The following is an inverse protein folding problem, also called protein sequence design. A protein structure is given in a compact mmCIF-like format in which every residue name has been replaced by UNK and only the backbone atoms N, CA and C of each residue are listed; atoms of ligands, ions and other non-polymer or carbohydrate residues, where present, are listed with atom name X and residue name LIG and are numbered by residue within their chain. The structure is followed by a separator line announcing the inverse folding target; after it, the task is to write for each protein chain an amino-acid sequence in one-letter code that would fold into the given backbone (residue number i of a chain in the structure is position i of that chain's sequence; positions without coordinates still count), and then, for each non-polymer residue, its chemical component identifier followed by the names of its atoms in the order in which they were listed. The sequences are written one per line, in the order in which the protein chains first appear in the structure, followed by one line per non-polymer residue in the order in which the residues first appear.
data_IF_479468752386
#
_entry.id   IF_479468752386
#
_cell.length_a   1.000
_cell.length_b   1.000
_cell.length_c   1.000
_cell.angle_alpha   90.00
_cell.angle_beta   90.00
_cell.angle_gamma   90.00
#
_symmetry.space_group_name_H-M   'P 1'
#
loop_
_entity.id
_entity.type
_entity.pdbx_description
1 polymer ?
#
# COMPACT_ATOMS: atom_id res chain seq x y z
N UNK A 1 11.28 -6.71 -7.74
CA UNK A 1 10.65 -8.15 -6.73
C UNK A 1 9.00 -8.60 -7.68
N UNK A 2 9.14 -10.20 -7.39
CA UNK A 2 8.29 -11.14 -7.99
C UNK A 2 7.62 -11.34 -7.28
N UNK A 3 5.89 -11.05 -7.70
CA UNK A 3 4.37 -11.39 -7.06
C UNK A 3 4.45 -12.60 -6.04
N UNK A 4 5.45 -13.09 -6.21
CA UNK A 4 5.81 -14.62 -5.25
C UNK A 4 6.44 -14.04 -3.95
N UNK A 5 7.33 -13.08 -3.96
CA UNK A 5 7.85 -13.17 -3.04
C UNK A 5 7.31 -11.49 -2.27
N UNK A 6 6.40 -10.71 -2.93
CA UNK A 6 5.88 -9.07 -2.26
C UNK A 6 4.46 -10.25 -1.75
N UNK A 7 4.07 -11.34 -2.14
CA UNK A 7 3.28 -12.10 -1.01
C UNK A 7 3.53 -12.47 0.09
N UNK A 8 4.90 -13.31 -0.16
CA UNK A 8 5.42 -13.75 1.57
C UNK A 8 5.54 -12.82 1.97
N UNK A 9 6.45 -11.54 2.00
CA UNK A 9 6.66 -10.69 3.02
C UNK A 9 5.64 -9.68 3.47
N UNK A 10 4.40 -9.38 2.34
CA UNK A 10 3.24 -8.90 3.16
C UNK A 10 2.09 -9.29 3.78
N UNK A 11 1.18 -10.47 3.09
CA UNK A 11 0.66 -11.76 3.66
C UNK A 11 0.88 -11.52 5.40
N UNK A 12 -0.13 -11.11 5.86
CA UNK A 12 -0.23 -11.48 7.47
C UNK A 12 0.13 -10.24 8.16
N UNK A 13 0.95 -9.69 7.55
CA UNK A 13 0.97 -8.05 8.02
C UNK A 13 0.07 -7.29 7.88
N UNK A 14 0.20 -6.06 9.09
CA UNK A 14 -1.10 -4.66 9.12
C UNK A 14 -0.82 -3.67 8.35
N UNK A 15 -1.48 -3.05 7.32
CA UNK A 15 -1.05 -2.08 6.54
C UNK A 15 -2.21 -0.99 7.60
N UNK A 16 -1.52 0.08 7.53
CA UNK A 16 -2.55 1.70 7.64
C UNK A 16 -2.07 2.63 6.41
N UNK A 17 -2.76 2.72 5.37
CA UNK A 17 -2.85 3.20 4.67
C UNK A 17 -3.94 5.29 4.77
N UNK A 18 -3.15 5.99 4.41
CA UNK A 18 -3.70 7.32 4.58
C UNK A 18 -3.36 7.97 3.32
N UNK A 19 -4.94 8.25 2.50
CA UNK A 19 -4.34 9.41 1.75
C UNK A 19 -5.11 10.90 1.34
N UNK A 20 -3.87 11.99 1.78
CA UNK A 20 -3.93 13.02 1.84
C UNK A 20 -5.05 13.71 1.05
N UNK A 21 -5.02 13.38 -0.71
CA UNK A 21 -5.88 13.79 -1.56
C UNK A 21 -7.31 13.59 -0.83
N UNK A 22 -7.85 12.36 -0.58
CA UNK A 22 -9.05 11.95 -0.52
C UNK A 22 -9.79 11.85 0.99
N UNK A 23 -8.97 12.45 1.79
CA UNK A 23 -8.97 12.46 3.47
C UNK A 23 -9.92 11.03 3.38
N UNK A 24 -8.87 9.87 2.47
CA UNK A 24 -9.27 8.43 2.97
C UNK A 24 -8.11 7.43 4.05
N UNK A 25 -8.48 6.62 4.35
CA UNK A 25 -7.53 5.90 5.03
C UNK A 25 -7.87 4.50 5.59
N UNK A 26 -7.33 3.79 6.01
CA UNK A 26 -7.47 2.15 6.00
C UNK A 26 -6.43 1.62 7.11
N UNK A 27 -7.23 0.57 7.44
CA UNK A 27 -6.33 -0.01 8.76
C UNK A 27 -6.79 -1.50 8.52
N UNK A 28 -5.94 -2.22 8.06
CA UNK A 28 -6.09 -3.81 8.15
C UNK A 28 -5.28 -4.96 7.84
N UNK A 29 -5.45 -6.33 7.93
CA UNK A 29 -4.34 -7.06 8.36
C UNK A 29 -4.32 -7.72 6.80
N UNK A 30 -3.28 -7.32 5.99
CA UNK A 30 -3.18 -7.89 4.30
C UNK A 30 -3.65 -9.82 4.12
N UNK A 31 -4.89 -9.58 3.68
CA UNK A 31 -4.97 -11.46 3.58
C UNK A 31 -4.99 -11.97 2.02
N UNK A 32 -4.97 -10.70 0.98
CA UNK A 32 -4.53 -10.43 -0.32
C UNK A 32 -3.88 -9.64 -1.00
N UNK A 33 -3.36 -10.14 -2.22
CA UNK A 33 -2.75 -9.52 -3.22
C UNK A 33 -3.03 -9.56 -4.34
N UNK A 34 -3.04 -8.80 -5.07
CA UNK A 34 -3.27 -8.71 -6.72
C UNK A 34 -2.04 -7.69 -7.41
N UNK A 35 -1.47 -8.69 -8.10
CA UNK A 35 -0.83 -7.65 -9.25
C UNK A 35 -1.20 -7.20 -10.57
N UNK A 36 -0.61 -5.83 -10.64
CA UNK A 36 -1.34 -5.01 -11.63
C UNK A 36 -0.56 -4.32 -12.06
N UNK A 37 0.69 -4.74 -13.02
CA UNK A 37 1.99 -4.26 -14.02
C UNK A 37 2.96 -3.82 -13.07
N UNK A 38 3.21 -2.51 -13.12
CA UNK A 38 4.03 -2.16 -11.69
C UNK A 38 3.62 -1.66 -10.41
N UNK A 39 2.84 -1.96 -9.63
CA UNK A 39 1.90 -1.94 -8.99
C UNK A 39 1.15 -2.95 -8.07
N UNK A 40 0.75 -2.81 -7.06
CA UNK A 40 0.00 -4.38 -6.36
C UNK A 40 -1.21 -3.56 -5.86
N UNK A 41 -2.32 -4.11 -5.97
CA UNK A 41 -3.74 -3.90 -4.92
C UNK A 41 -3.38 -5.27 -3.82
N UNK A 42 -3.49 -4.51 -2.74
CA UNK A 42 -3.61 -5.15 -0.84
C UNK A 42 -5.04 -4.60 -1.03
N UNK A 43 -5.36 -5.81 -0.33
CA UNK A 43 -6.75 -6.10 0.46
C UNK A 43 -7.01 -6.95 1.74
N UNK A 44 -8.03 -7.00 2.50
CA UNK A 44 -8.20 -7.68 4.04
C UNK A 44 -8.61 -9.01 3.33
N UNK A 45 -9.45 -9.31 2.41
CA UNK A 45 -9.30 -10.94 2.16
C UNK A 45 -10.24 -10.35 0.51
N UNK A 46 -9.84 -12.03 -0.27
CA UNK A 46 -9.79 -11.61 -1.84
C UNK A 46 -11.75 -11.64 -2.10
N UNK A 47 -12.05 -10.29 -2.73
CA UNK A 47 -13.09 -9.95 -3.21
C UNK A 47 -13.74 -9.19 -2.42
N UNK A 48 -13.22 -8.48 -0.82
CA UNK A 48 -13.83 -7.78 0.22
C UNK A 48 -12.88 -6.50 0.52
N UNK A 49 -13.63 -5.10 0.96
CA UNK A 49 -12.88 -4.54 1.21
C UNK A 49 -12.43 -3.37 0.49
N UNK A 50 -12.28 -1.84 0.28
CA UNK A 50 -11.25 -0.94 -0.86
C UNK A 50 -9.73 -1.49 -1.32
N UNK A 51 -9.58 -1.64 -1.94
CA UNK A 51 -8.27 -1.85 -2.51
C UNK A 51 -6.73 -0.73 -2.72
N UNK A 52 -6.13 -1.08 -1.44
CA UNK A 52 -4.86 -0.31 -1.72
C UNK A 52 -4.45 -0.37 -2.41
N UNK A 53 -3.31 0.60 -3.19
CA UNK A 53 -2.89 0.15 -4.42
C UNK A 53 -0.95 0.98 -3.96
N UNK A 54 -0.51 -0.09 -4.09
CA UNK A 54 1.09 0.16 -4.23
C UNK A 54 1.65 -0.14 -4.73
N UNK A 55 2.69 1.17 -5.73
CA UNK A 55 3.60 0.73 -6.46
C UNK A 55 4.77 -0.23 -6.24
N UNK A 56 4.70 -0.86 -7.45
CA UNK A 56 6.24 -1.46 -6.91
C UNK A 56 7.52 -1.82 -6.56
N UNK A 57 7.75 -0.11 -6.48
CA UNK A 57 9.31 0.84 -6.36
C UNK A 57 9.27 0.61 -5.31
N UNK A 58 7.79 0.85 -4.36
CA UNK A 58 7.93 1.55 -3.23
C UNK A 58 8.07 -0.02 -1.79
N UNK A 59 7.21 -0.96 -2.41
CA UNK A 59 7.74 -2.27 -1.52
C UNK A 59 8.64 -2.60 -0.69
N UNK A 60 10.31 -2.69 -1.58
CA UNK A 60 11.48 -2.83 -0.65
C UNK A 60 11.36 -2.10 0.48
N UNK A 61 12.05 -0.57 0.09
CA UNK A 61 11.92 0.56 1.81
C UNK A 61 10.22 0.29 2.54
N UNK A 62 9.31 -0.15 2.11
CA UNK A 62 7.85 -0.40 2.83
C UNK A 62 8.41 -1.58 3.78
N UNK A 63 9.03 -2.67 2.86
CA UNK A 63 9.52 -4.10 3.98
C UNK A 63 10.33 -3.49 4.88
N UNK A 64 11.23 -2.52 4.38
CA UNK A 64 12.24 -2.56 4.98
C UNK A 64 12.28 -1.56 6.55
N UNK A 65 11.92 -0.14 6.09
CA UNK A 65 11.86 0.51 7.26
C UNK A 65 10.56 0.73 7.94
N UNK A 66 9.33 -0.42 7.27
CA UNK A 66 7.90 -0.10 7.96
C UNK A 66 7.00 0.77 7.40
N UNK A 67 7.53 1.47 6.83
CA UNK A 67 6.66 3.32 6.50
C UNK A 67 7.32 3.31 5.14
N UNK A 68 6.63 4.51 4.08
CA UNK A 68 6.47 4.93 2.92
C UNK A 68 5.78 6.28 2.74
N UNK A 69 6.52 7.02 2.56
CA UNK A 69 5.79 8.78 2.61
C UNK A 69 5.42 8.83 1.14
N UNK A 70 4.76 9.43 0.34
CA UNK A 70 4.46 10.30 -1.17
C UNK A 70 4.48 11.36 -0.47
N UNK A 71 5.22 12.37 -0.97
CA UNK A 71 4.70 14.11 -1.33
C UNK A 71 4.26 13.89 -2.82
N UNK A 72 3.35 14.40 -2.86
CA UNK A 72 2.51 14.76 -3.61
C UNK A 72 1.92 16.34 -4.05
N UNK A 73 1.62 16.56 -5.00
CA UNK A 73 0.98 17.84 -5.20
C UNK A 73 0.06 17.76 -6.70
N UNK A 74 -0.89 18.68 -6.72
CA UNK A 74 -1.60 18.84 -7.69
C UNK A 74 -2.92 19.81 -7.28
N UNK A 75 -2.67 20.84 -8.84
CA UNK A 75 -3.06 21.85 -8.72
C UNK A 75 -2.21 23.21 -8.07
N UNK A 76 -1.08 23.14 -7.28
CA UNK A 76 -0.52 23.77 -6.35
C UNK A 76 -1.17 23.28 -5.08
N UNK A 77 -1.77 22.54 -4.89
CA UNK A 77 -2.03 21.88 -3.68
C UNK A 77 -0.90 20.28 -3.44
N UNK A 78 -0.07 20.61 -2.28
CA UNK A 78 0.31 19.93 -1.62
C UNK A 78 -0.26 18.68 -0.86
N UNK A 79 -0.01 17.67 -0.76
CA UNK A 79 -0.75 16.51 0.14
C UNK A 79 0.24 15.55 0.43
N UNK A 80 0.31 14.18 0.84
CA UNK A 80 0.89 13.13 1.51
C UNK A 80 0.22 11.92 1.43
N UNK A 81 0.55 11.26 0.96
CA UNK A 81 0.28 9.37 0.78
C UNK A 81 1.28 8.51 1.77
N UNK A 82 0.65 7.99 2.64
CA UNK A 82 1.11 7.25 3.45
C UNK A 82 0.96 5.83 3.96
N UNK A 83 1.94 4.41 3.56
CA UNK A 83 1.79 3.30 3.89
C UNK A 83 2.81 3.19 5.06
N UNK A 84 1.77 2.24 5.99
CA UNK A 84 2.49 1.94 7.21
C UNK A 84 2.55 0.39 7.34
N UNK A 85 3.52 -0.53 7.47
CA UNK A 85 3.41 -2.11 7.95
C UNK A 85 3.68 -2.15 9.53
N UNK A 86 3.07 -2.61 10.12
CA UNK A 86 3.41 -3.51 11.42
C UNK A 86 3.24 -5.27 11.22
#
# INVERSE_FOLDING_TARGET
MLIKEIKQALIGKVLSYYDGWNGSSDYFKIGYIKGCGSCISVYPEKGKGFGVIIPKAYIPKLIECGEYVRHNEVERCSFETRWTLF
#
